data_IF_836002918213
#
_entry.id   IF_836002918213
#
_cell.length_a   1.000
_cell.length_b   1.000
_cell.length_c   1.000
_cell.angle_alpha   90.00
_cell.angle_beta   90.00
_cell.angle_gamma   90.00
#
_symmetry.space_group_name_H-M   'P 1'
#
loop_
_entity.id
_entity.type
_entity.pdbx_description
1 polymer ?
#
# COMPACT_ATOMS: atom_id res chain seq x y z
N UNK A 1 -5.26 -24.60 -0.94
CA UNK A 1 -4.04 -23.60 -1.85
C UNK A 1 -2.56 -23.94 -0.31
N UNK A 2 -1.63 -24.15 -1.07
CA UNK A 2 -0.51 -24.30 -0.21
C UNK A 2 -0.09 -22.80 0.53
N UNK A 3 0.86 -23.36 1.45
CA UNK A 3 1.04 -22.41 2.05
C UNK A 3 2.14 -21.04 0.92
N UNK A 4 2.92 -21.56 0.56
CA UNK A 4 3.37 -20.84 -0.32
C UNK A 4 2.65 -19.90 -1.65
N UNK A 5 1.66 -20.18 -2.01
CA UNK A 5 0.40 -19.42 -2.39
C UNK A 5 0.06 -18.68 -2.09
N UNK A 6 -0.73 -18.90 -0.70
CA UNK A 6 -1.08 -17.84 0.44
C UNK A 6 -0.12 -16.89 0.04
N UNK A 7 1.14 -16.95 0.63
CA UNK A 7 2.02 -15.86 0.60
C UNK A 7 2.30 -15.27 -0.59
N UNK A 8 2.34 -15.51 -1.53
CA UNK A 8 2.57 -14.91 -2.93
C UNK A 8 1.47 -14.15 -3.39
N UNK A 9 0.54 -14.57 -2.84
CA UNK A 9 -0.94 -13.46 -2.63
C UNK A 9 -0.36 -12.10 -1.51
N UNK A 10 -0.20 -12.52 -0.29
CA UNK A 10 -0.35 -11.77 0.51
C UNK A 10 0.78 -10.47 0.22
N UNK A 11 2.05 -11.18 -0.72
CA UNK A 11 3.49 -10.46 -1.22
C UNK A 11 2.95 -9.60 -2.29
N UNK A 12 2.02 -9.50 -3.05
CA UNK A 12 1.00 -9.11 -3.98
C UNK A 12 0.11 -8.26 -3.96
N UNK A 13 -1.24 -8.62 -2.84
CA UNK A 13 -1.54 -7.77 -1.95
C UNK A 13 -0.83 -6.19 -1.18
N UNK A 14 0.04 -6.82 -0.66
CA UNK A 14 0.59 -5.96 0.09
C UNK A 14 1.97 -5.16 -0.22
N UNK A 15 2.25 -5.41 -1.68
CA UNK A 15 3.25 -4.66 -2.69
C UNK A 15 2.12 -3.39 -3.18
N UNK A 16 0.98 -3.93 -3.80
CA UNK A 16 0.33 -2.58 -4.20
C UNK A 16 -0.53 -1.92 -3.10
N UNK A 17 -1.00 -2.32 -1.65
CA UNK A 17 -1.14 -1.71 -0.99
C UNK A 17 -0.38 -0.53 -0.11
N UNK A 18 0.44 -1.18 0.47
CA UNK A 18 1.89 -0.49 0.96
C UNK A 18 2.06 0.71 -0.66
N UNK A 19 2.22 0.73 -1.63
CA UNK A 19 2.51 1.67 -2.88
C UNK A 19 1.73 2.23 -2.42
N UNK A 20 0.38 2.30 -2.53
CA UNK A 20 -1.35 3.22 -2.37
C UNK A 20 -0.71 4.08 -1.54
N UNK A 21 -0.75 3.36 -0.49
CA UNK A 21 -0.18 4.24 0.86
C UNK A 21 0.79 5.25 1.01
N UNK A 22 1.39 4.92 0.29
CA UNK A 22 3.07 5.66 0.21
C UNK A 22 2.84 6.74 -0.69
N UNK A 23 1.74 6.67 -1.84
CA UNK A 23 1.02 7.31 -2.88
C UNK A 23 0.06 8.57 -1.99
N UNK A 24 -0.70 8.14 -1.56
CA UNK A 24 -1.03 9.21 -0.58
C UNK A 24 -1.05 10.43 0.20
N UNK A 25 0.13 9.71 1.15
CA UNK A 25 1.11 10.12 2.22
C UNK A 25 1.72 11.56 1.24
N UNK A 26 2.07 10.73 0.02
CA UNK A 26 3.16 11.81 -0.83
C UNK A 26 2.07 12.98 -1.12
N UNK A 27 1.17 12.95 -1.81
CA UNK A 27 -0.38 13.81 -1.94
C UNK A 27 -0.39 14.51 -0.38
N UNK A 28 -0.77 14.10 0.48
CA UNK A 28 -1.18 14.69 1.94
C UNK A 28 -0.33 16.04 1.74
N UNK A 29 0.95 15.48 1.91
CA UNK A 29 2.34 16.33 2.42
C UNK A 29 2.61 17.34 1.14
N UNK A 30 2.47 17.19 -0.15
CA UNK A 30 2.52 18.11 -1.57
C UNK A 30 1.47 19.27 -0.95
N UNK A 31 -0.21 18.79 -0.37
CA UNK A 31 -0.82 19.78 -0.55
C UNK A 31 -0.85 20.53 1.05
N UNK A 32 -0.02 19.78 1.81
CA UNK A 32 0.18 21.04 2.91
C UNK A 32 1.30 21.77 2.46
N UNK A 33 2.00 21.23 1.80
CA UNK A 33 3.07 22.60 1.29
C UNK A 33 2.50 24.02 0.48
N UNK A 34 1.76 23.49 -0.08
CA UNK A 34 0.80 24.21 -1.00
C UNK A 34 0.08 25.31 0.52
N UNK A 35 -1.14 24.90 1.19
CA UNK A 35 -1.64 25.80 2.29
C UNK A 35 -0.52 26.13 2.77
N UNK A 36 0.27 25.76 3.22
CA UNK A 36 1.30 26.81 4.10
C UNK A 36 2.18 27.70 3.35
N UNK A 37 2.33 27.55 2.27
CA UNK A 37 2.54 28.73 1.09
C UNK A 37 1.44 29.76 0.81
N UNK A 38 0.45 29.20 0.85
CA UNK A 38 -0.95 30.39 0.68
C UNK A 38 -1.66 31.12 2.00
N UNK A 39 -0.67 30.90 3.07
CA UNK A 39 -0.30 30.74 4.33
C UNK A 39 -1.78 30.38 5.58
N UNK A 40 -2.39 29.38 4.97
CA UNK A 40 -3.05 28.34 5.76
C UNK A 40 -2.39 27.35 6.50
N UNK A 41 -2.99 27.21 7.54
CA UNK A 41 -2.57 26.38 9.19
C UNK A 41 -2.95 24.92 8.88
N UNK A 42 -1.81 24.19 8.69
CA UNK A 42 -2.40 22.50 8.99
C UNK A 42 -2.58 22.18 10.29
N UNK A 43 -4.31 22.15 10.21
CA UNK A 43 -4.93 21.57 11.37
C UNK A 43 -4.32 20.31 11.89
N UNK A 44 -4.53 19.76 13.02
CA UNK A 44 -3.76 18.84 13.81
C UNK A 44 -4.90 17.34 12.99
N UNK A 45 -5.77 17.10 12.68
CA UNK A 45 -6.46 16.27 11.98
C UNK A 45 -6.34 15.50 11.05
N UNK A 46 -5.53 16.60 10.01
CA UNK A 46 -4.30 16.33 8.80
C UNK A 46 -3.59 15.69 9.20
N UNK A 47 -2.85 16.05 10.42
CA UNK A 47 -1.17 15.51 11.09
C UNK A 47 -1.67 14.12 11.34
N UNK A 48 -2.65 14.12 11.97
CA UNK A 48 -3.35 12.38 12.55
C UNK A 48 -3.67 11.83 11.27
N UNK A 49 -4.00 11.82 10.48
CA UNK A 49 -4.41 11.23 9.24
C UNK A 49 -3.14 11.05 8.55
N UNK A 50 -2.25 12.16 8.77
CA UNK A 50 -1.19 11.00 7.41
C UNK A 50 0.05 10.17 8.33
N UNK A 51 0.04 10.32 9.89
CA UNK A 51 0.27 9.40 10.85
C UNK A 51 0.12 7.98 10.55
N UNK A 52 -1.60 7.93 10.92
CA UNK A 52 -2.47 6.74 10.13
C UNK A 52 -1.93 6.32 9.60
N UNK A 53 -2.11 6.38 7.90
CA UNK A 53 -1.57 6.02 7.17
C UNK A 53 0.04 5.98 6.87
N UNK A 54 0.94 6.69 7.77
CA UNK A 54 2.21 6.17 8.08
C UNK A 54 2.42 4.71 8.55
N UNK A 55 1.26 4.44 9.78
CA UNK A 55 1.51 3.56 10.55
C UNK A 55 1.27 2.13 9.57
N UNK A 56 -0.45 2.32 9.30
CA UNK A 56 -0.51 0.79 8.44
C UNK A 56 0.51 0.87 7.31
N UNK A 57 0.86 1.84 6.59
CA UNK A 57 1.61 1.75 5.03
C UNK A 57 3.01 0.74 6.40
N UNK A 58 3.86 0.63 7.11
CA UNK A 58 4.83 0.52 7.87
C UNK A 58 4.48 -1.08 8.02
N UNK A 59 3.13 -1.31 8.77
CA UNK A 59 1.81 -2.59 8.96
C UNK A 59 2.40 -3.42 7.55
N UNK A 60 1.89 -3.33 6.40
CA UNK A 60 1.94 -4.02 5.22
C UNK A 60 3.56 -4.16 4.60
N UNK A 61 4.15 -2.94 5.19
CA UNK A 61 5.79 -3.12 4.58
C UNK A 61 6.77 -4.91 5.38
N UNK A 62 5.91 -4.43 6.74
CA UNK A 62 6.26 -5.80 7.83
C UNK A 62 5.65 -7.04 7.53
N UNK A 63 4.01 -7.14 6.79
CA UNK A 63 3.92 -8.00 6.12
C UNK A 63 4.30 -8.44 5.11
N UNK A 64 4.86 -7.95 3.94
CA UNK A 64 5.39 -8.01 2.49
C UNK A 64 6.59 -8.72 2.83
N UNK A 65 7.26 -8.00 4.07
CA UNK A 65 8.49 -8.89 4.46
C UNK A 65 8.78 -10.25 4.98
N UNK A 66 7.60 -10.29 6.00
CA UNK A 66 7.20 -11.70 6.33
C UNK A 66 6.86 -12.55 4.75
N UNK A 67 6.36 -12.38 4.12
CA UNK A 67 5.67 -12.89 3.32
C UNK A 67 6.81 -13.37 1.91
N UNK A 68 7.58 -12.46 1.66
CA UNK A 68 9.06 -12.83 1.17
C UNK A 68 10.02 -14.21 2.18
N UNK A 69 9.99 -13.57 3.52
CA UNK A 69 10.87 -14.95 4.09
C UNK A 69 10.30 -16.45 4.30
N UNK A 70 9.05 -16.16 3.99
CA UNK A 70 8.17 -17.44 4.42
C UNK A 70 7.45 -17.75 2.78
N UNK A 71 8.45 -17.76 2.01
CA UNK A 71 8.78 -18.81 0.75
C UNK A 71 7.67 -18.51 -0.38
N UNK A 72 7.42 -17.06 -0.14
CA UNK A 72 6.07 -17.03 -1.24
C UNK A 72 7.19 -16.97 -3.04
N UNK A 73 8.04 -16.71 -2.86
CA UNK A 73 8.58 -17.24 -4.23
C UNK A 73 9.04 -18.43 -4.72
N UNK A 74 8.06 -19.32 -3.88
CA UNK A 74 8.20 -20.60 -3.87
C UNK A 74 6.73 -21.08 -4.34
N UNK A 75 5.77 -20.66 -4.63
CA UNK A 75 4.41 -20.83 -5.03
C UNK A 75 5.03 -20.96 -6.48
N UNK A 76 4.33 -21.98 -7.45
CA UNK A 76 4.26 -22.61 -8.84
C UNK A 76 3.13 -22.19 -9.67
N UNK A 77 3.14 -21.02 -10.73
CA UNK A 77 3.14 -20.01 -11.04
C UNK A 77 3.85 -18.68 -10.45
N UNK A 78 4.56 -18.06 -9.46
CA UNK A 78 4.55 -17.24 -8.56
C UNK A 78 4.56 -15.73 -9.51
N UNK A 79 5.24 -15.66 -10.81
CA UNK A 79 5.12 -14.56 -11.41
C UNK A 79 3.19 -14.44 -11.76
N UNK A 80 3.01 -15.62 -12.11
CA UNK A 80 1.16 -15.57 -12.92
C UNK A 80 0.02 -15.15 -11.42
N UNK A 81 0.49 -15.95 -10.54
CA UNK A 81 -0.42 -15.59 -9.46
C UNK A 81 -0.28 -14.13 -9.02
N UNK A 82 1.27 -13.70 -8.49
CA UNK A 82 1.10 -12.23 -7.97
C UNK A 82 0.88 -11.50 -9.48
N UNK A 83 0.43 -11.33 -10.63
CA UNK A 83 0.43 -10.69 -11.83
C UNK A 83 -0.89 -10.52 -11.85
N UNK A 84 -1.56 -11.58 -11.46
CA UNK A 84 -2.97 -11.10 -11.55
C UNK A 84 -3.75 -10.47 -10.91
N UNK A 85 -3.34 -11.21 -9.10
CA UNK A 85 -3.62 -10.63 -7.97
C UNK A 85 -3.57 -9.13 -7.72
N UNK A 86 -1.99 -8.58 -8.47
CA UNK A 86 -1.69 -7.10 -8.32
C UNK A 86 -2.34 -6.49 -9.24
N UNK A 87 -2.97 -7.20 -10.28
CA UNK A 87 -3.85 -6.28 -11.14
C UNK A 87 -5.29 -6.22 -10.92
N UNK A 88 -5.86 -7.22 -10.18
CA UNK A 88 -6.82 -6.93 -9.12
C UNK A 88 -6.87 -6.14 -8.11
N UNK A 89 -5.69 -5.75 -7.56
CA UNK A 89 -5.61 -4.75 -6.51
C UNK A 89 -5.50 -3.12 -7.11
N UNK A 90 -5.18 -3.17 -8.18
CA UNK A 90 -4.49 -1.99 -8.63
C UNK A 90 -6.30 -1.24 -9.91
N UNK A 91 -6.72 -2.22 -9.94
CA UNK A 91 -8.28 -2.38 -10.25
C UNK A 91 -9.28 -1.71 -9.20
N UNK A 92 -9.30 -2.20 -8.21
CA UNK A 92 -9.78 -2.10 -7.01
C UNK A 92 -9.52 -0.83 -6.47
N UNK A 93 -8.20 -0.16 -6.01
CA UNK A 93 -7.49 0.94 -6.26
C UNK A 93 -8.07 2.55 -6.84
N UNK A 94 -7.87 1.85 -8.00
CA UNK A 94 -8.09 2.82 -9.15
C UNK A 94 -9.86 2.87 -9.39
N UNK A 95 -10.72 1.79 -8.76
CA UNK A 95 -11.96 2.42 -8.78
C UNK A 95 -11.98 2.90 -7.77
N UNK A 96 -11.51 2.90 -6.50
CA UNK A 96 -11.87 3.43 -4.71
C UNK A 96 -11.36 5.22 -4.98
N UNK A 97 -10.36 5.09 -5.29
CA UNK A 97 -10.00 6.57 -6.09
C UNK A 97 -10.72 7.35 -6.90
N UNK A 98 -12.09 6.96 -7.34
CA UNK A 98 -12.92 7.65 -8.23
C UNK A 98 -14.33 7.67 -7.36
N UNK A 99 -14.75 7.55 -6.82
CA UNK A 99 -16.10 6.90 -5.74
C UNK A 99 -15.77 8.46 -4.70
#
# INVERSE_FOLDING_TARGET
>A
MGREAAMACTEAVETEIGTHYNDQIRKLLEMFEQWEAEGYEVGDEFRDLVNTLRRIRDEELEHLDHAVEHDAKKAEPHWLLTGVIRAGCRGAIWVSERV
#
